data_IF_394449027390
#
_entry.id   IF_394449027390
#
_cell.length_a   1.000
_cell.length_b   1.000
_cell.length_c   1.000
_cell.angle_alpha   90.00
_cell.angle_beta   90.00
_cell.angle_gamma   90.00
#
_symmetry.space_group_name_H-M   'P 1'
#
loop_
_entity.id
_entity.type
_entity.pdbx_description
1 polymer ?
#
# COMPACT_ATOMS: atom_id res chain seq x y z
N UNK A 1 4.47 -22.49 15.80
CA UNK A 1 4.82 -20.96 15.94
C UNK A 1 5.30 -20.08 14.65
N UNK A 2 4.42 -19.00 14.43
CA UNK A 2 4.46 -18.03 13.23
C UNK A 2 5.83 -17.34 13.29
N UNK A 3 6.33 -17.42 12.00
CA UNK A 3 7.55 -16.87 12.09
C UNK A 3 8.14 -15.68 11.91
N UNK A 4 7.05 -14.97 11.08
CA UNK A 4 6.59 -13.60 10.93
C UNK A 4 6.11 -12.78 12.69
N UNK A 5 5.07 -13.85 13.49
CA UNK A 5 5.12 -13.35 14.82
C UNK A 5 6.07 -13.20 15.75
N UNK A 6 7.11 -13.75 15.52
CA UNK A 6 8.14 -13.60 16.39
C UNK A 6 9.43 -12.77 15.97
N UNK A 7 9.29 -12.15 14.91
CA UNK A 7 10.37 -11.21 14.54
C UNK A 7 9.95 -9.93 14.95
N UNK A 8 10.70 -9.15 15.94
CA UNK A 8 10.26 -7.93 16.70
C UNK A 8 10.37 -6.86 15.86
N UNK A 9 9.56 -5.70 15.80
CA UNK A 9 9.42 -4.45 14.97
C UNK A 9 9.96 -3.39 15.93
N UNK A 10 11.07 -2.88 15.41
CA UNK A 10 11.81 -1.75 15.78
C UNK A 10 11.35 -0.65 15.44
N UNK A 11 11.49 0.26 16.52
CA UNK A 11 10.88 1.31 16.77
C UNK A 11 11.62 2.34 16.31
N UNK A 12 12.28 2.97 14.80
CA UNK A 12 12.94 3.97 14.38
C UNK A 12 12.93 5.54 15.22
N UNK A 13 13.97 5.71 16.02
CA UNK A 13 13.97 7.01 16.26
C UNK A 13 13.07 8.42 15.54
N UNK A 14 12.32 9.21 16.52
CA UNK A 14 11.02 9.93 15.97
C UNK A 14 9.74 9.29 15.44
N UNK A 15 9.88 8.01 16.02
CA UNK A 15 8.18 7.55 15.85
C UNK A 15 7.32 7.10 17.31
N UNK A 16 6.67 7.47 17.53
CA UNK A 16 5.67 7.31 19.34
C UNK A 16 5.17 6.72 18.81
N UNK A 17 5.07 5.58 19.55
CA UNK A 17 4.11 4.30 19.56
C UNK A 17 2.76 4.29 21.26
N UNK A 18 1.49 4.20 20.77
CA UNK A 18 0.96 4.81 21.87
C UNK A 18 0.21 3.68 21.92
N UNK A 19 0.17 2.80 22.84
CA UNK A 19 -0.71 1.58 23.14
C UNK A 19 -2.08 1.54 23.88
N UNK A 20 -3.31 1.79 23.20
CA UNK A 20 -4.48 2.34 24.42
C UNK A 20 -5.04 0.29 24.32
N UNK A 21 -6.17 -0.01 25.37
CA UNK A 21 -6.77 -1.42 25.43
C UNK A 21 -6.95 -1.91 24.07
N UNK A 22 -7.62 -1.61 23.31
CA UNK A 22 -8.12 -2.00 22.48
C UNK A 22 -7.64 -1.11 20.85
N UNK A 23 -6.64 -0.26 21.19
CA UNK A 23 -6.01 0.09 19.93
C UNK A 23 -4.72 0.32 20.06
N UNK A 24 -4.06 0.54 18.67
CA UNK A 24 -2.65 0.94 18.78
C UNK A 24 -2.83 2.13 17.88
N UNK A 25 -1.88 3.43 18.67
CA UNK A 25 -1.52 4.47 17.36
C UNK A 25 -0.30 4.49 17.12
N UNK A 26 0.51 5.03 15.88
CA UNK A 26 1.85 5.22 15.65
C UNK A 26 1.74 6.40 15.54
N UNK A 27 2.77 7.54 15.43
CA UNK A 27 2.82 9.15 15.46
C UNK A 27 4.31 9.20 14.85
N UNK A 28 4.69 9.53 13.88
CA UNK A 28 5.72 9.99 13.17
C UNK A 28 6.06 10.90 12.11
N UNK A 29 7.04 11.22 11.73
CA UNK A 29 7.51 12.78 10.99
C UNK A 29 6.24 12.52 9.81
N UNK A 30 5.62 11.97 9.24
CA UNK A 30 4.63 11.53 7.78
C UNK A 30 3.09 11.53 8.27
N UNK A 31 3.31 11.51 9.52
CA UNK A 31 1.67 11.67 9.96
C UNK A 31 1.45 10.63 11.37
N UNK A 32 -0.17 10.11 11.36
CA UNK A 32 -0.73 9.65 12.52
C UNK A 32 -1.02 8.38 11.72
N UNK A 33 -1.40 6.97 12.28
CA UNK A 33 -2.11 6.11 12.02
C UNK A 33 -2.09 4.82 13.28
N UNK A 34 -3.46 5.33 13.23
CA UNK A 34 -4.55 4.07 13.85
C UNK A 34 -4.99 3.17 13.93
N UNK A 35 -4.76 1.68 14.30
CA UNK A 35 -5.45 0.49 14.30
C UNK A 35 -6.09 -0.49 14.97
N UNK A 36 -7.77 -0.72 15.23
CA UNK A 36 -7.53 -1.59 16.61
C UNK A 36 -6.80 -3.11 16.18
N UNK A 37 -6.53 -3.13 17.37
CA UNK A 37 -5.85 -4.66 18.13
C UNK A 37 -6.84 -5.68 18.42
N UNK A 38 -6.98 -6.73 17.84
CA UNK A 38 -7.76 -8.01 18.34
C UNK A 38 -7.69 -8.24 19.73
N UNK A 39 -8.46 -8.71 20.57
CA UNK A 39 -8.28 -8.65 21.56
C UNK A 39 -7.61 -10.59 22.25
N UNK A 40 -7.49 -11.31 21.23
CA UNK A 40 -6.72 -12.17 21.10
C UNK A 40 -5.22 -11.87 20.75
N UNK A 41 -4.78 -10.97 20.67
CA UNK A 41 -2.90 -10.72 20.57
C UNK A 41 -2.44 -10.06 21.50
N UNK A 42 -1.64 -9.93 22.14
CA UNK A 42 -0.80 -9.12 23.11
C UNK A 42 0.54 -8.52 22.36
N UNK A 43 0.84 -6.58 22.69
CA UNK A 43 1.68 -6.62 22.41
C UNK A 43 2.68 -6.20 23.37
N UNK A 44 3.74 -6.05 23.25
CA UNK A 44 4.85 -6.13 24.36
C UNK A 44 5.51 -4.38 23.80
N UNK A 45 5.91 -3.44 24.62
CA UNK A 45 6.78 -2.73 23.86
C UNK A 45 7.37 -2.41 25.40
N UNK A 46 8.67 -2.60 24.97
CA UNK A 46 9.99 -2.70 25.30
C UNK A 46 10.75 -1.82 24.64
N UNK A 47 11.38 -0.42 25.19
CA UNK A 47 12.28 0.58 24.85
C UNK A 47 11.96 0.71 23.37
N UNK A 48 12.59 0.28 22.30
CA UNK A 48 12.01 0.77 20.99
C UNK A 48 12.24 -0.28 20.04
N UNK A 49 11.39 -1.59 20.89
CA UNK A 49 10.89 -3.05 20.13
C UNK A 49 9.68 -3.38 20.51
N UNK A 50 8.94 -3.74 19.94
CA UNK A 50 7.47 -4.25 19.73
C UNK A 50 8.00 -5.53 19.42
N UNK A 51 7.08 -6.60 20.42
CA UNK A 51 6.93 -7.94 20.31
C UNK A 51 5.83 -8.53 20.49
N UNK A 52 5.06 -9.11 20.17
CA UNK A 52 3.55 -9.84 19.55
C UNK A 52 3.68 -11.01 19.86
N UNK A 53 2.47 -11.19 21.81
CA UNK A 53 2.18 -12.83 21.23
C UNK A 53 0.57 -13.03 21.17
N UNK A 54 0.44 -14.73 20.71
CA UNK A 54 -0.78 -14.82 21.08
C UNK A 54 -1.13 -14.97 22.55
N UNK A 55 -2.78 -14.48 22.98
CA UNK A 55 -3.07 -15.08 24.02
C UNK A 55 -3.38 -16.36 24.39
N UNK A 56 -4.03 -16.93 23.25
CA UNK A 56 -4.14 -18.76 23.41
C UNK A 56 -3.48 -19.18 22.54
N UNK A 57 -3.41 -20.68 22.71
CA UNK A 57 -2.65 -21.80 21.91
C UNK A 57 -3.88 -21.49 20.92
N UNK A 58 -4.90 -21.12 20.24
CA UNK A 58 -5.75 -21.08 19.19
C UNK A 58 -4.81 -21.11 17.53
N UNK A 59 -5.18 -21.37 16.63
CA UNK A 59 -4.88 -21.15 15.25
C UNK A 59 -4.97 -20.22 14.87
N UNK A 60 -6.51 -19.20 15.47
CA UNK A 60 -6.96 -17.93 15.07
C UNK A 60 -5.71 -17.07 15.71
N UNK A 61 -6.07 -17.04 17.57
CA UNK A 61 -4.92 -16.45 17.77
C UNK A 61 -3.39 -16.40 17.23
N UNK A 62 -2.62 -17.26 17.06
CA UNK A 62 -1.37 -17.47 16.16
C UNK A 62 -1.68 -16.65 14.98
N UNK A 63 -2.33 -16.62 14.06
CA UNK A 63 -2.55 -16.06 13.12
C UNK A 63 -2.56 -14.32 13.04
N UNK A 64 -3.54 -14.01 14.06
CA UNK A 64 -3.82 -12.97 14.14
C UNK A 64 -2.33 -12.19 14.69
N UNK A 65 -1.50 -12.87 15.93
CA UNK A 65 -0.31 -12.43 16.49
C UNK A 65 0.75 -11.73 14.92
N UNK A 66 0.59 -12.89 14.06
CA UNK A 66 1.38 -12.41 12.73
C UNK A 66 0.76 -11.10 12.07
N UNK A 67 -0.56 -11.44 11.82
CA UNK A 67 -1.26 -10.14 10.98
C UNK A 67 -1.01 -8.89 11.79
N UNK A 68 -1.13 -8.86 13.29
CA UNK A 68 -1.07 -7.74 13.77
C UNK A 68 0.69 -7.35 13.64
N UNK A 69 1.50 -7.97 13.85
CA UNK A 69 2.95 -7.79 13.74
C UNK A 69 2.95 -7.10 12.18
N UNK A 70 2.52 -7.36 10.93
CA UNK A 70 2.89 -7.28 10.21
C UNK A 70 2.25 -5.98 9.78
N UNK A 71 0.90 -5.95 10.40
CA UNK A 71 0.33 -4.36 10.17
C UNK A 71 0.91 -3.13 10.71
N UNK A 72 1.63 -3.72 11.78
CA UNK A 72 1.71 -2.75 12.97
C UNK A 72 3.75 -2.01 12.02
N UNK A 73 3.84 -3.26 11.76
CA UNK A 73 5.54 -3.01 11.06
C UNK A 73 5.30 -1.87 10.19
N UNK A 74 4.21 -1.86 9.18
CA UNK A 74 3.93 -1.32 8.05
C UNK A 74 3.37 0.21 8.41
N UNK A 75 2.70 0.21 9.65
CA UNK A 75 2.20 1.91 10.23
C UNK A 75 4.00 2.41 10.61
N UNK A 76 4.26 1.44 11.49
CA UNK A 76 5.92 2.12 11.20
C UNK A 76 6.54 2.49 10.63
N UNK A 77 6.91 1.97 9.35
CA UNK A 77 7.33 1.91 7.93
C UNK A 77 6.64 3.16 7.48
N UNK A 78 5.43 3.19 7.62
CA UNK A 78 4.59 4.16 6.68
C UNK A 78 4.68 5.65 6.94
N UNK A 79 4.47 5.73 9.10
CA UNK A 79 4.79 7.38 9.52
C UNK A 79 6.18 7.36 9.00
N UNK A 80 7.38 6.98 8.70
CA UNK A 80 8.37 7.42 9.43
C UNK A 80 9.17 7.39 7.68
N UNK A 81 9.56 6.71 7.02
CA UNK A 81 9.42 6.84 5.58
C UNK A 81 8.37 7.13 4.43
N UNK A 82 6.89 6.96 4.85
CA UNK A 82 6.03 6.72 3.79
C UNK A 82 6.04 5.67 2.67
N UNK A 83 4.77 5.33 2.03
CA UNK A 83 5.07 4.27 0.95
C UNK A 83 4.74 5.03 -0.49
N UNK A 84 5.66 4.59 -1.33
CA UNK A 84 5.45 5.28 -2.77
C UNK A 84 5.14 4.05 -4.04
N UNK A 85 4.18 4.11 -4.91
CA UNK A 85 3.70 3.20 -6.06
C UNK A 85 4.01 4.26 -7.26
N UNK A 86 5.03 3.43 -8.41
CA UNK A 86 4.60 4.29 -9.53
C UNK A 86 3.98 3.36 -10.65
N UNK A 87 3.35 4.01 -11.63
CA UNK A 87 2.38 3.02 -12.50
C UNK A 87 3.13 4.27 -13.68
N UNK A 88 2.99 3.17 -14.54
CA UNK A 88 3.18 3.38 -15.89
C UNK A 88 2.10 3.04 -16.39
N UNK A 89 1.72 4.06 -17.85
CA UNK A 89 0.60 4.13 -18.66
C UNK A 89 1.64 3.68 -20.07
N UNK A 90 0.90 2.41 -20.65
CA UNK A 90 1.50 1.58 -21.74
C UNK A 90 0.40 1.88 -22.85
N UNK A 91 0.73 2.86 -23.83
CA UNK A 91 -0.22 2.43 -25.11
C UNK A 91 -0.10 3.93 -26.13
N UNK A 92 -0.61 4.08 -26.91
CA UNK A 92 -0.12 5.25 -28.04
C UNK A 92 -1.32 6.56 -27.41
N UNK A 93 -1.04 7.23 -27.22
CA UNK A 93 -2.24 8.50 -26.84
C UNK A 93 -2.83 8.52 -25.17
N UNK A 94 -1.71 7.70 -24.43
CA UNK A 94 -1.85 7.49 -23.14
C UNK A 94 -1.44 8.60 -22.45
N UNK A 95 -2.07 9.21 -21.28
CA UNK A 95 -1.52 10.20 -20.95
C UNK A 95 -2.75 10.26 -19.27
N UNK A 96 -1.58 10.85 -18.45
CA UNK A 96 -2.37 11.13 -16.89
C UNK A 96 -1.85 12.55 -16.87
N UNK A 97 -2.61 12.75 -16.24
CA UNK A 97 -2.35 14.35 -15.21
C UNK A 97 -2.99 14.79 -13.98
N UNK A 98 -2.29 14.92 -13.17
CA UNK A 98 -2.51 15.73 -11.47
C UNK A 98 -3.57 16.61 -11.35
N UNK A 99 -4.67 17.04 -10.86
CA UNK A 99 -4.95 18.79 -10.59
C UNK A 99 -5.64 17.90 -9.22
N UNK A 100 -4.59 18.94 -8.06
CA UNK A 100 -5.05 18.70 -7.31
C UNK A 100 -5.54 17.09 -6.67
N UNK A 101 -6.79 16.94 -5.93
CA UNK A 101 -7.16 15.60 -5.65
C UNK A 101 -7.38 14.68 -7.20
N UNK A 102 -7.27 15.35 -8.15
CA UNK A 102 -8.14 14.29 -8.87
C UNK A 102 -6.98 14.03 -9.81
N UNK A 103 -6.83 12.97 -10.72
CA UNK A 103 -6.57 12.30 -11.58
C UNK A 103 -7.15 12.19 -13.14
N UNK A 104 -6.59 12.74 -13.79
CA UNK A 104 -7.22 13.01 -15.41
C UNK A 104 -6.45 11.87 -16.42
N UNK A 105 -7.19 10.71 -16.50
CA UNK A 105 -6.56 9.45 -17.05
C UNK A 105 -7.09 9.36 -18.53
N UNK A 106 -6.15 9.33 -19.69
CA UNK A 106 -6.51 9.15 -21.15
C UNK A 106 -5.87 8.06 -21.75
N UNK A 107 -7.11 6.71 -21.17
CA UNK A 107 -6.70 5.46 -21.66
C UNK A 107 -7.16 5.06 -22.84
N UNK A 108 -7.56 5.71 -24.11
CA UNK A 108 -8.15 5.52 -24.95
C UNK A 108 -9.69 4.42 -24.49
N UNK A 109 -10.42 6.04 -24.32
CA UNK A 109 -11.76 5.59 -24.12
C UNK A 109 -12.16 6.97 -24.92
N UNK A 110 -13.59 6.89 -25.14
CA UNK A 110 -14.55 7.84 -25.93
C UNK A 110 -14.32 9.37 -25.08
N UNK A 111 -14.35 9.01 -23.61
CA UNK A 111 -13.97 9.69 -22.81
C UNK A 111 -12.91 9.85 -21.76
N UNK A 112 -12.97 10.80 -20.86
CA UNK A 112 -11.48 10.79 -19.96
C UNK A 112 -11.80 10.45 -18.64
N UNK A 113 -11.15 9.66 -17.83
CA UNK A 113 -11.49 8.73 -16.95
C UNK A 113 -10.86 9.88 -15.55
N UNK A 114 -11.58 10.25 -14.63
CA UNK A 114 -11.15 11.50 -13.70
C UNK A 114 -11.65 10.36 -12.41
N UNK A 115 -10.74 10.08 -11.74
CA UNK A 115 -10.20 9.35 -10.33
C UNK A 115 -10.12 10.45 -9.18
N UNK A 116 -10.93 10.39 -8.40
CA UNK A 116 -10.63 11.23 -6.78
C UNK A 116 -9.59 10.31 -6.02
N UNK A 117 -8.65 11.02 -5.77
CA UNK A 117 -8.07 10.21 -4.78
C UNK A 117 -8.31 10.47 -2.99
N UNK A 118 -8.92 9.38 -2.45
CA UNK A 118 -8.88 9.52 -1.01
C UNK A 118 -7.98 10.03 -0.22
N UNK A 119 -8.48 10.51 1.04
CA UNK A 119 -7.35 11.12 2.02
C UNK A 119 -6.66 10.70 2.58
N UNK A 120 -5.27 11.24 2.52
CA UNK A 120 -3.83 10.96 3.11
C UNK A 120 -3.18 10.11 1.43
N UNK A 121 -4.19 10.29 0.91
CA UNK A 121 -3.29 9.81 -0.65
C UNK A 121 -3.07 10.94 -1.79
N UNK A 122 -1.14 11.18 -1.91
CA UNK A 122 -1.15 11.97 -2.78
C UNK A 122 -0.84 11.45 -4.05
N UNK A 123 -0.55 12.46 -5.23
CA UNK A 123 0.21 11.38 -6.45
C UNK A 123 0.39 13.08 -6.90
N UNK A 124 1.60 12.60 -8.06
CA UNK A 124 2.28 13.48 -9.00
C UNK A 124 2.59 12.51 -10.35
N UNK A 125 2.33 13.49 -11.29
CA UNK A 125 2.70 12.73 -12.86
C UNK A 125 4.00 13.29 -13.34
N UNK A 126 5.02 12.52 -12.67
CA UNK A 126 6.41 13.40 -13.77
C UNK A 126 6.98 13.34 -15.09
N UNK A 127 5.83 12.53 -15.24
CA UNK A 127 5.75 12.26 -17.00
C UNK A 127 4.50 12.31 -17.49
N UNK A 128 3.87 12.57 -18.64
CA UNK A 128 2.44 11.83 -18.97
C UNK A 128 2.03 11.02 -19.33
N UNK A 129 3.12 9.54 -18.98
CA UNK A 129 2.86 7.96 -18.64
C UNK A 129 3.17 7.66 -17.86
N UNK A 130 3.39 8.53 -16.48
CA UNK A 130 3.96 7.64 -15.62
C UNK A 130 2.76 8.16 -14.37
N UNK A 131 2.56 7.94 -13.25
CA UNK A 131 1.78 8.29 -11.88
C UNK A 131 2.55 7.52 -10.82
N UNK A 132 2.97 8.08 -10.01
CA UNK A 132 3.82 8.32 -8.64
C UNK A 132 2.58 8.60 -7.74
N UNK A 133 2.35 7.59 -6.99
CA UNK A 133 1.65 7.59 -5.86
C UNK A 133 1.66 7.61 -4.42
N UNK A 134 1.83 8.50 -3.41
CA UNK A 134 2.14 8.30 -2.33
C UNK A 134 1.46 8.55 -1.05
N UNK A 135 1.69 7.70 -0.18
CA UNK A 135 0.94 7.62 1.06
C UNK A 135 1.52 7.22 2.29
N UNK A 136 1.19 7.30 3.70
CA UNK A 136 1.31 6.66 5.07
C UNK A 136 0.89 5.57 5.11
N UNK A 137 -0.10 5.26 4.23
CA UNK A 137 -0.80 3.86 5.04
C UNK A 137 -0.90 2.78 2.86
N UNK A 138 -0.42 2.61 3.66
CA UNK A 138 0.10 1.02 2.59
C UNK A 138 -0.96 0.04 1.79
N UNK A 139 -2.00 0.25 2.92
CA UNK A 139 -3.49 -0.43 2.28
C UNK A 139 -4.15 0.94 1.19
N UNK A 140 -4.45 1.88 1.74
CA UNK A 140 -4.56 2.87 0.54
C UNK A 140 -4.02 3.21 -0.13
N UNK A 141 -2.86 3.26 -0.66
CA UNK A 141 -1.94 3.11 -1.61
C UNK A 141 -1.45 1.76 -2.12
N UNK A 142 -2.22 0.76 -2.18
CA UNK A 142 -2.21 -0.68 -2.68
C UNK A 142 -3.51 -0.31 -3.55
N UNK A 143 -4.54 0.00 -2.77
CA UNK A 143 -6.00 0.32 -2.97
C UNK A 143 -6.24 1.23 -4.31
N UNK A 144 -6.02 2.49 -4.04
CA UNK A 144 -5.81 3.31 -5.31
C UNK A 144 -4.96 2.88 -6.40
N UNK A 145 -3.86 1.90 -6.11
CA UNK A 145 -2.75 2.24 -7.61
C UNK A 145 -3.72 0.73 -7.61
N UNK A 146 -4.23 -0.15 -7.72
CA UNK A 146 -5.07 -1.43 -8.10
C UNK A 146 -6.45 -0.64 -8.85
N UNK A 147 -7.53 0.04 -8.30
CA UNK A 147 -8.61 1.01 -9.09
C UNK A 147 -8.22 1.62 -9.85
N UNK A 148 -6.72 2.54 -9.91
CA UNK A 148 -6.68 2.67 -11.27
C UNK A 148 -6.43 2.17 -12.22
N UNK A 149 -5.67 0.88 -11.91
CA UNK A 149 -4.76 -0.43 -12.66
C UNK A 149 -6.04 -1.09 -13.45
N UNK A 150 -7.13 -1.10 -12.83
CA UNK A 150 -8.45 -1.56 -13.27
C UNK A 150 -9.14 -1.25 -14.05
N UNK A 151 -9.24 0.33 -14.41
CA UNK A 151 -9.63 1.10 -15.42
C UNK A 151 -9.48 0.41 -16.66
N UNK A 152 -7.82 0.03 -16.98
CA UNK A 152 -7.02 -0.92 -18.41
C UNK A 152 -6.11 -1.42 -18.07
N UNK A 153 -6.68 -2.56 -17.32
CA UNK A 153 -5.35 -3.68 -17.53
C UNK A 153 -4.44 -3.89 -18.75
N UNK A 154 -3.14 -4.31 -18.03
CA UNK A 154 -2.37 -4.41 -19.27
C UNK A 154 -2.98 -5.60 -20.02
N UNK A 155 -2.80 -6.02 -20.89
CA UNK A 155 -3.11 -6.83 -22.33
C UNK A 155 -1.67 -7.71 -22.32
N UNK A 156 -2.37 -8.86 -22.76
CA UNK A 156 -1.33 -10.10 -22.38
C UNK A 156 -0.13 -10.13 -24.37
N UNK A 157 -0.36 -9.39 -25.32
CA UNK A 157 0.03 -9.26 -26.08
C UNK A 157 1.32 -8.37 -26.45
N UNK A 158 0.50 -6.98 -26.30
CA UNK A 158 1.95 -5.66 -26.35
C UNK A 158 2.22 -5.52 -25.26
N UNK A 159 1.21 -5.68 -23.94
CA UNK A 159 1.45 -5.27 -22.70
C UNK A 159 0.54 -3.34 -22.50
N UNK A 160 0.03 -3.17 -23.58
CA UNK A 160 -1.09 -1.90 -23.57
C UNK A 160 -1.77 -2.37 -22.58
N UNK A 161 -1.77 -0.59 -21.52
CA UNK A 161 -2.67 -0.58 -20.59
C UNK A 161 -1.91 0.09 -19.28
N UNK A 162 -2.51 -0.03 -17.95
CA UNK A 162 -1.91 0.82 -17.12
C UNK A 162 -1.47 -0.59 -16.16
N UNK A 163 0.23 -0.61 -15.92
CA UNK A 163 0.58 -1.36 -15.10
C UNK A 163 1.46 -1.07 -13.70
N UNK A 164 1.29 -1.51 -12.66
CA UNK A 164 1.92 -1.31 -11.83
C UNK A 164 4.14 -1.26 -11.62
N UNK A 165 5.12 -0.44 -12.18
CA UNK A 165 6.35 -0.62 -12.45
C UNK A 165 7.24 -1.39 -11.60
N UNK A 166 7.78 -2.45 -12.66
CA UNK A 166 8.56 -3.38 -12.32
C UNK A 166 7.60 -4.91 -12.03
N UNK A 167 5.64 -5.05 -12.76
CA UNK A 167 5.33 -5.70 -12.91
C UNK A 167 5.24 -6.56 -14.15
N UNK A 168 5.70 -8.01 -13.85
CA UNK A 168 6.07 -9.09 -14.93
C UNK A 168 4.79 -9.57 -15.54
N UNK A 169 4.83 -8.89 -16.85
CA UNK A 169 3.08 -8.99 -17.64
C UNK A 169 3.70 -10.37 -18.76
N UNK A 170 2.96 -11.58 -18.29
CA UNK A 170 2.88 -12.69 -18.80
C UNK A 170 2.13 -12.46 -20.50
N UNK A 171 2.91 -12.50 -21.34
CA UNK A 171 3.03 -12.16 -22.83
C UNK A 171 2.80 -13.10 -23.74
N UNK A 172 1.55 -13.36 -24.74
CA UNK A 172 1.43 -14.74 -25.59
C UNK A 172 1.83 -13.99 -26.85
N UNK A 173 2.02 -15.13 -27.53
CA UNK A 173 2.56 -14.89 -28.76
C UNK A 173 1.38 -15.27 -29.77
N UNK A 174 0.86 -14.19 -30.83
CA UNK A 174 0.00 -14.07 -31.66
C UNK A 174 0.35 -15.22 -32.61
N UNK A 175 -0.74 -16.09 -32.74
CA UNK A 175 -0.63 -16.99 -33.89
C UNK A 175 0.14 -16.65 -35.89
N UNK A 176 1.47 -17.33 -35.15
CA UNK A 176 1.72 -16.79 -36.93
C UNK A 176 1.24 -17.18 -37.96
N UNK A 177 0.78 -16.91 -38.84
CA UNK A 177 0.17 -17.18 -39.84
C UNK A 177 0.87 -17.93 -40.84
#
# INVERSE_FOLDING_TARGET
MSRVANNPVEVPSGVEVTLGETEISVKGAKGTLAMPVNGQVEIFHNDNVLTFSARSTDKFAKAMSGTTRSLVNNMVTGVSQGFEKKLDLVGVGYRAQVQGSKINLTLGFSHPVIYELPAGVTAETPSQTEVLIKSVDKQKLGQVAAEIRAFRPPEPYKGKGVRISGEYIRRKEAKKK
#
